data_IF_663407223945
#
_entry.id   IF_663407223945
#
_cell.length_a   1.000
_cell.length_b   1.000
_cell.length_c   1.000
_cell.angle_alpha   90.00
_cell.angle_beta   90.00
_cell.angle_gamma   90.00
#
_symmetry.space_group_name_H-M   'P 1'
#
loop_
_entity.id
_entity.type
_entity.pdbx_description
1 polymer ?
#
# COMPACT_ATOMS: atom_id res chain seq x y z
N UNK A 1 -36.29 -11.10 -10.35
CA UNK A 1 -36.18 -9.34 -9.69
C UNK A 1 -35.30 -9.24 -8.58
N UNK A 2 -35.10 -10.17 -7.13
CA UNK A 2 -34.14 -10.02 -6.35
C UNK A 2 -33.15 -10.23 -6.65
N UNK A 3 -32.51 -11.42 -6.86
CA UNK A 3 -31.29 -11.90 -7.25
C UNK A 3 -30.68 -10.76 -8.22
N UNK A 4 -31.56 -10.07 -9.22
CA UNK A 4 -31.23 -8.85 -9.98
C UNK A 4 -30.45 -7.97 -9.71
N UNK A 5 -31.56 -7.72 -8.41
CA UNK A 5 -31.01 -6.19 -7.84
C UNK A 5 -29.39 -7.13 -6.83
N UNK A 6 -29.36 -7.91 -6.11
CA UNK A 6 -28.62 -7.99 -5.11
C UNK A 6 -27.32 -8.21 -6.21
N UNK A 7 -27.82 -8.75 -6.99
CA UNK A 7 -26.12 -9.22 -8.24
C UNK A 7 -25.76 -7.44 -8.88
N UNK A 8 -26.61 -6.62 -9.36
CA UNK A 8 -26.01 -5.32 -9.56
C UNK A 8 -25.40 -4.92 -8.07
N UNK A 9 -25.99 -4.55 -7.03
CA UNK A 9 -25.61 -4.03 -5.78
C UNK A 9 -23.85 -4.87 -5.34
N UNK A 10 -23.97 -6.18 -5.87
CA UNK A 10 -22.46 -6.84 -5.17
C UNK A 10 -21.53 -6.20 -6.47
N UNK A 11 -21.78 -6.52 -7.49
CA UNK A 11 -21.28 -5.55 -8.52
C UNK A 11 -20.98 -4.49 -9.08
N UNK A 12 -21.72 -3.30 -8.21
CA UNK A 12 -21.38 -1.82 -8.11
C UNK A 12 -20.32 -2.00 -6.80
N UNK A 13 -20.63 -2.85 -5.72
CA UNK A 13 -19.44 -2.84 -4.37
C UNK A 13 -18.30 -2.80 -5.43
N UNK A 14 -18.43 -4.43 -5.89
CA UNK A 14 -16.80 -4.57 -6.86
C UNK A 14 -16.33 -3.68 -7.45
N UNK A 15 -17.52 -3.26 -7.97
CA UNK A 15 -16.80 -1.51 -9.23
C UNK A 15 -15.92 -0.55 -8.81
N UNK A 16 -16.49 -0.04 -7.61
CA UNK A 16 -15.93 0.75 -6.63
C UNK A 16 -14.27 0.50 -5.78
N UNK A 17 -14.68 -0.80 -5.40
CA UNK A 17 -13.19 -1.46 -5.20
C UNK A 17 -12.32 -1.37 -6.01
N UNK A 18 -12.67 -1.63 -6.87
CA UNK A 18 -11.78 -2.17 -7.85
C UNK A 18 -10.97 -0.67 -8.88
N UNK A 19 -12.22 0.16 -9.28
CA UNK A 19 -11.98 1.46 -10.08
C UNK A 19 -11.47 2.79 -9.07
N UNK A 20 -11.75 2.54 -7.71
CA UNK A 20 -12.15 3.75 -6.80
C UNK A 20 -10.69 3.64 -6.16
N UNK A 21 -10.28 2.24 -5.56
CA UNK A 21 -9.76 2.01 -4.47
C UNK A 21 -8.54 1.35 -4.92
N UNK A 22 -8.66 1.00 -6.53
CA UNK A 22 -7.50 0.37 -7.17
C UNK A 22 -6.79 -1.03 -6.49
N UNK A 23 -8.44 -1.61 -5.89
CA UNK A 23 -7.68 -3.08 -5.55
C UNK A 23 -7.30 -3.89 -6.51
N UNK A 24 -6.28 -4.59 -5.49
CA UNK A 24 -5.97 -5.63 -6.62
C UNK A 24 -6.74 -6.81 -6.98
N UNK A 25 -6.43 -6.62 -8.43
CA UNK A 25 -7.64 -8.41 -8.80
C UNK A 25 -7.33 -9.40 -8.28
N UNK A 26 -5.56 -9.99 -8.48
CA UNK A 26 -4.94 -10.70 -7.76
C UNK A 26 -4.34 -10.54 -6.35
N UNK A 27 -4.58 -12.16 -5.78
CA UNK A 27 -4.27 -12.31 -4.63
C UNK A 27 -3.07 -12.55 -4.48
N UNK A 28 -2.23 -11.64 -3.65
CA UNK A 28 -0.62 -11.60 -3.10
C UNK A 28 0.20 -10.59 -4.14
N UNK A 29 -0.50 -9.60 -5.07
CA UNK A 29 0.23 -8.51 -5.37
C UNK A 29 1.40 -7.91 -4.58
N UNK A 30 2.22 -7.76 -4.60
CA UNK A 30 3.38 -6.98 -3.74
C UNK A 30 3.37 -5.56 -4.03
N UNK A 31 3.75 -4.78 -3.62
CA UNK A 31 3.92 -3.43 -3.49
C UNK A 31 5.46 -2.76 -2.60
N UNK A 32 6.33 -2.19 -3.15
CA UNK A 32 7.38 -1.59 -2.78
C UNK A 32 7.01 -0.59 -2.08
N UNK A 33 6.72 -0.27 -0.50
CA UNK A 33 6.54 0.86 0.81
C UNK A 33 8.09 1.25 1.29
N UNK A 34 8.10 1.75 1.56
CA UNK A 34 9.68 2.66 2.26
C UNK A 34 9.44 3.59 3.93
N UNK A 35 10.22 2.39 4.76
CA UNK A 35 10.42 2.82 5.85
C UNK A 35 11.05 3.93 5.68
N UNK A 36 10.77 5.31 6.42
CA UNK A 36 11.69 6.50 6.59
C UNK A 36 11.46 6.96 8.16
N UNK A 37 13.04 7.35 7.95
CA UNK A 37 13.19 7.19 9.28
C UNK A 37 14.03 8.94 9.34
N UNK A 38 14.19 9.94 10.09
CA UNK A 38 14.82 11.01 10.90
C UNK A 38 15.08 10.60 12.46
N UNK A 39 16.40 10.58 12.24
CA UNK A 39 16.76 11.22 13.33
C UNK A 39 17.42 11.75 13.83
N UNK A 40 17.73 12.54 15.10
CA UNK A 40 18.34 13.95 15.07
C UNK A 40 18.78 13.43 16.70
N UNK A 41 20.34 13.98 16.48
CA UNK A 41 21.39 13.54 17.81
C UNK A 41 21.95 15.10 18.15
N UNK A 42 21.79 15.55 19.04
CA UNK A 42 22.27 16.93 19.44
C UNK A 42 22.58 17.09 20.38
N UNK A 43 23.56 17.68 21.33
CA UNK A 43 23.62 18.34 22.67
C UNK A 43 23.39 19.52 23.13
N UNK A 44 22.40 19.91 24.13
CA UNK A 44 22.22 21.06 25.17
C UNK A 44 22.94 21.70 25.93
N UNK A 45 22.45 23.10 26.06
CA UNK A 45 23.29 23.76 27.03
C UNK A 45 22.18 24.42 28.46
N UNK A 46 21.05 23.78 29.09
CA UNK A 46 20.34 24.47 29.67
C UNK A 46 19.46 25.48 29.02
N UNK A 47 19.47 26.01 27.51
CA UNK A 47 18.60 27.37 26.82
C UNK A 47 17.46 26.33 26.47
N UNK A 48 16.90 27.06 26.25
CA UNK A 48 15.12 26.88 25.44
C UNK A 48 15.81 26.96 23.99
N UNK A 49 15.14 25.30 24.01
CA UNK A 49 15.33 24.70 22.54
C UNK A 49 14.31 24.53 21.31
N UNK A 50 14.67 24.78 20.35
CA UNK A 50 13.31 24.48 19.12
C UNK A 50 14.09 24.27 17.79
N UNK A 51 13.49 22.95 18.07
CA UNK A 51 13.97 22.36 16.53
C UNK A 51 12.28 21.72 15.63
N UNK A 52 12.93 22.39 14.56
CA UNK A 52 11.54 22.20 13.43
C UNK A 52 12.18 21.77 12.05
N UNK A 53 11.50 20.41 11.90
CA UNK A 53 12.09 19.71 10.67
C UNK A 53 10.70 19.47 10.02
N UNK A 54 10.84 19.74 8.29
CA UNK A 54 9.88 18.87 7.32
C UNK A 54 9.90 17.34 7.50
N UNK A 55 8.64 17.41 7.82
CA UNK A 55 7.96 15.30 7.51
C UNK A 55 7.21 15.29 6.20
N UNK A 56 7.64 13.74 6.06
CA UNK A 56 6.41 13.40 5.01
C UNK A 56 4.70 14.02 5.11
N UNK A 57 4.35 14.64 3.99
CA UNK A 57 2.52 14.75 4.17
C UNK A 57 2.00 13.80 2.91
N UNK A 58 1.02 13.62 3.36
CA UNK A 58 -0.17 12.97 1.87
C UNK A 58 -0.86 14.04 1.21
N UNK A 59 -1.15 13.10 -0.22
CA UNK A 59 -0.81 13.74 -1.31
C UNK A 59 -2.37 12.80 -2.32
N UNK A 60 -2.04 13.40 -3.23
CA UNK A 60 -3.46 12.01 -4.33
C UNK A 60 -2.53 11.31 -4.63
N UNK A 61 -1.00 11.30 -4.87
CA UNK A 61 -0.32 10.13 -5.60
C UNK A 61 0.73 9.56 -4.53
N UNK A 62 0.87 10.32 -3.20
CA UNK A 62 1.73 9.70 -2.25
C UNK A 62 1.03 9.61 -0.57
N UNK A 63 1.43 8.62 -0.09
CA UNK A 63 0.90 8.24 1.52
C UNK A 63 2.02 7.69 2.23
N UNK A 64 1.34 8.31 3.39
CA UNK A 64 2.23 8.90 4.36
C UNK A 64 1.75 7.58 5.12
N UNK A 65 2.09 6.29 6.33
CA UNK A 65 1.23 5.82 7.13
C UNK A 65 2.65 5.40 8.19
N UNK A 66 1.40 4.91 8.98
CA UNK A 66 2.47 3.84 10.88
C UNK A 66 3.53 5.29 11.20
N UNK A 67 2.86 6.75 11.16
CA UNK A 67 3.88 8.01 11.96
C UNK A 67 4.14 7.54 13.37
N UNK A 68 5.21 7.75 13.55
CA UNK A 68 5.82 7.55 15.22
C UNK A 68 6.68 8.64 15.42
N UNK A 69 6.50 8.95 17.04
CA UNK A 69 7.32 10.35 17.52
C UNK A 69 7.86 9.78 18.49
N UNK A 70 9.31 9.44 18.58
CA UNK A 70 9.87 9.66 20.02
C UNK A 70 10.47 10.78 20.41
N UNK A 71 9.95 11.57 21.04
CA UNK A 71 10.19 13.06 21.64
C UNK A 71 10.65 13.05 22.60
N UNK A 72 10.80 12.17 23.68
CA UNK A 72 11.83 12.05 25.02
C UNK A 72 10.44 12.86 26.03
N UNK A 73 11.25 13.80 26.51
CA UNK A 73 10.54 14.89 27.11
C UNK A 73 10.34 16.54 26.79
N UNK A 74 10.45 16.14 24.96
CA UNK A 74 10.20 17.22 24.46
C UNK A 74 8.66 17.26 24.13
N UNK A 75 8.23 18.68 24.21
CA UNK A 75 6.75 18.91 23.43
C UNK A 75 6.92 18.82 21.91
N UNK A 76 5.72 18.39 21.04
CA UNK A 76 5.36 18.21 19.80
C UNK A 76 4.87 18.64 19.35
N UNK A 77 4.55 19.81 18.49
CA UNK A 77 3.50 20.77 17.45
C UNK A 77 3.55 19.92 16.47
N UNK A 78 2.88 19.81 15.64
CA UNK A 78 2.46 19.62 14.08
C UNK A 78 1.69 20.46 13.50
N UNK A 79 2.69 21.09 12.31
CA UNK A 79 2.23 22.39 11.76
C UNK A 79 1.94 21.90 10.37
N UNK A 80 1.21 22.24 9.56
CA UNK A 80 1.04 22.25 7.98
C UNK A 80 0.25 23.20 7.14
N UNK A 81 1.21 23.94 6.73
CA UNK A 81 1.06 24.93 5.08
C UNK A 81 0.68 24.19 3.68
N UNK A 82 -0.27 24.68 3.80
CA UNK A 82 -0.96 24.49 2.66
C UNK A 82 -0.01 24.92 1.07
N UNK A 83 0.54 23.87 0.47
CA UNK A 83 1.81 24.33 -0.65
C UNK A 83 2.81 24.18 0.05
N UNK A 84 3.67 24.61 1.49
CA UNK A 84 4.77 24.37 1.24
C UNK A 84 5.33 22.72 1.80
N UNK A 85 4.41 22.22 2.86
CA UNK A 85 4.57 20.94 3.42
C UNK A 85 3.99 21.21 4.81
N UNK A 86 4.66 19.58 5.84
CA UNK A 86 3.88 19.53 7.47
C UNK A 86 5.62 19.89 7.92
N UNK A 87 5.62 20.55 9.37
CA UNK A 87 6.69 20.55 9.61
C UNK A 87 5.99 19.76 11.07
N UNK A 88 7.04 19.03 12.18
CA UNK A 88 7.41 18.59 13.15
C UNK A 88 8.19 19.94 13.92
N UNK A 89 7.64 20.43 14.95
CA UNK A 89 8.34 21.49 15.98
C UNK A 89 8.41 20.73 17.44
N UNK A 90 9.87 20.54 18.02
CA UNK A 90 9.81 19.90 19.14
C UNK A 90 10.70 21.75 19.59
N UNK A 91 10.17 21.56 21.22
CA UNK A 91 10.02 22.59 22.06
C UNK A 91 10.59 21.73 23.69
N UNK A 92 11.62 22.56 24.17
CA UNK A 92 12.06 21.98 25.62
C UNK A 92 12.67 23.53 26.32
N UNK A 93 12.41 23.79 27.50
CA UNK A 93 12.73 25.47 28.07
C UNK A 93 14.27 25.27 28.38
N UNK A 94 14.42 23.70 29.03
CA UNK A 94 15.66 23.55 29.61
C UNK A 94 16.38 22.17 30.09
N UNK A 95 16.54 21.77 28.88
CA UNK A 95 17.21 20.40 28.47
C UNK A 95 18.70 20.74 28.70
N UNK A 96 19.37 19.95 29.26
CA UNK A 96 20.62 19.71 29.91
C UNK A 96 21.38 18.01 29.22
N UNK A 97 22.62 17.86 28.85
CA UNK A 97 22.90 16.61 27.88
C UNK A 97 22.67 16.09 26.35
N UNK A 98 23.08 15.37 26.07
CA UNK A 98 22.52 14.64 24.57
C UNK A 98 21.16 14.18 24.49
N UNK A 99 21.04 14.86 23.74
CA UNK A 99 19.33 14.43 23.79
C UNK A 99 19.08 13.57 21.66
N UNK A 100 18.07 12.96 21.86
CA UNK A 100 17.79 12.00 20.87
C UNK A 100 16.49 12.36 20.37
N UNK A 101 15.63 12.83 19.23
CA UNK A 101 14.73 12.26 18.63
C UNK A 101 14.70 12.07 17.29
N UNK A 102 13.57 11.42 17.56
CA UNK A 102 13.35 10.12 16.05
C UNK A 102 11.84 10.32 15.89
N UNK A 103 11.63 10.52 14.29
CA UNK A 103 10.17 10.31 13.69
C UNK A 103 10.26 9.01 12.82
N UNK A 104 9.56 8.74 12.50
CA UNK A 104 9.82 6.99 11.61
C UNK A 104 8.07 7.19 11.04
N UNK A 105 8.32 7.25 9.85
CA UNK A 105 7.00 6.65 8.91
C UNK A 105 7.10 6.11 7.90
N UNK A 106 5.66 5.30 7.37
CA UNK A 106 5.98 4.37 5.92
C UNK A 106 5.46 5.09 5.06
N UNK A 107 6.33 5.49 3.58
CA UNK A 107 5.99 5.78 2.61
C UNK A 107 5.50 5.13 1.75
N UNK A 108 4.31 5.64 0.54
CA UNK A 108 4.36 5.04 -0.71
C UNK A 108 5.07 6.46 -1.62
N UNK A 109 5.63 6.17 -2.52
CA UNK A 109 5.90 7.21 -3.40
C UNK A 109 5.31 7.16 -4.79
N UNK A 110 5.88 8.28 -5.17
CA UNK A 110 5.17 8.48 -6.35
C UNK A 110 6.29 8.28 -7.79
N UNK A 111 5.39 7.73 -8.72
CA UNK A 111 6.28 7.57 -10.16
C UNK A 111 6.47 8.89 -10.64
N UNK A 112 7.79 8.91 -11.57
CA UNK A 112 7.95 10.17 -12.48
C UNK A 112 6.80 10.70 -13.48
N UNK A 113 5.81 9.79 -13.74
CA UNK A 113 5.10 9.94 -14.75
C UNK A 113 3.67 10.47 -14.04
N UNK A 114 3.89 10.37 -12.77
CA UNK A 114 2.77 10.73 -11.69
C UNK A 114 2.25 12.12 -12.10
N UNK A 115 0.93 12.42 -12.27
CA UNK A 115 0.74 13.88 -12.48
C UNK A 115 0.60 15.08 -11.40
N UNK A 116 0.75 16.60 -11.81
CA UNK A 116 0.34 16.99 -10.69
C UNK A 116 -0.48 17.36 -10.20
N UNK A 117 -1.21 17.36 -8.93
CA UNK A 117 -2.40 18.14 -8.53
C UNK A 117 -3.36 19.21 -8.79
N UNK A 118 -4.28 19.09 -9.86
CA UNK A 118 -4.64 20.46 -10.22
C UNK A 118 -5.03 21.81 -9.82
N UNK A 119 -5.54 21.76 -8.07
CA UNK A 119 -4.93 22.84 -7.42
C UNK A 119 -3.78 23.34 -6.99
N UNK A 120 -2.57 22.69 -7.68
CA UNK A 120 -1.11 23.12 -6.91
C UNK A 120 -1.23 23.61 -8.52
N UNK A 121 -1.48 23.37 -9.69
CA UNK A 121 -1.05 24.23 -11.09
C UNK A 121 -1.77 25.49 -11.03
N UNK A 122 -2.75 25.77 -10.16
CA UNK A 122 -3.96 27.33 -10.30
C UNK A 122 -2.65 28.08 -8.58
N UNK A 123 -2.36 27.39 -7.86
CA UNK A 123 -1.46 28.12 -7.05
C UNK A 123 -0.06 28.56 -7.59
N UNK A 124 0.63 28.12 -8.76
CA UNK A 124 1.92 28.09 -9.15
C UNK A 124 1.70 29.33 -9.97
N UNK A 125 0.54 29.46 -10.95
CA UNK A 125 0.34 30.76 -11.99
C UNK A 125 0.39 31.87 -11.19
N UNK A 126 0.27 31.61 -9.95
CA UNK A 126 0.13 33.34 -8.85
C UNK A 126 1.27 33.71 -8.11
N UNK A 127 2.12 33.00 -8.44
CA UNK A 127 4.06 33.29 -7.68
C UNK A 127 4.22 34.78 -8.20
N UNK A 128 4.61 35.42 -7.94
CA UNK A 128 5.56 36.28 -8.41
C UNK A 128 6.96 36.47 -7.60
N UNK A 129 8.13 36.60 -9.24
CA UNK A 129 9.19 36.43 -8.70
C UNK A 129 10.21 37.18 -7.51
N UNK A 130 10.35 36.96 -6.22
CA UNK A 130 11.35 37.17 -5.08
C UNK A 130 12.60 38.31 -5.67
N UNK A 131 12.72 39.16 -5.86
CA UNK A 131 14.06 39.88 -6.21
C UNK A 131 14.20 41.02 -5.28
N UNK A 132 14.98 40.97 -4.50
CA UNK A 132 14.97 42.39 -3.93
C UNK A 132 15.94 43.37 -4.30
N UNK A 133 16.70 43.27 -5.37
CA UNK A 133 17.92 44.05 -6.03
C UNK A 133 17.50 44.54 -7.12
N UNK A 134 17.51 45.92 -7.27
CA UNK A 134 16.86 46.68 -8.73
C UNK A 134 18.18 46.07 -10.05
N UNK A 135 19.02 46.39 -9.69
CA UNK A 135 20.21 45.65 -11.02
C UNK A 135 20.11 44.35 -10.77
N UNK A 136 20.47 43.42 -10.21
CA UNK A 136 19.93 42.17 -9.97
C UNK A 136 18.80 41.89 -10.81
N UNK A 137 17.38 42.70 -10.73
CA UNK A 137 16.30 42.25 -11.20
C UNK A 137 16.20 43.09 -12.77
N UNK A 138 17.10 43.95 -12.81
CA UNK A 138 17.28 44.38 -14.74
C UNK A 138 18.18 43.47 -15.38
N UNK A 139 19.32 42.97 -15.04
CA UNK A 139 20.09 41.69 -15.53
C UNK A 139 19.27 40.83 -15.46
N UNK A 140 18.24 40.04 -14.80
CA UNK A 140 17.75 38.78 -14.61
C UNK A 140 16.35 39.02 -15.87
N UNK A 141 15.70 40.13 -16.01
CA UNK A 141 14.89 40.88 -16.79
C UNK A 141 14.97 40.52 -18.59
N UNK A 142 16.79 41.08 -18.90
CA UNK A 142 17.25 40.98 -19.45
C UNK A 142 17.77 39.57 -20.45
N UNK A 143 18.03 38.69 -19.79
CA UNK A 143 18.40 37.70 -19.45
C UNK A 143 17.32 36.60 -19.93
N UNK A 144 16.13 36.80 -19.10
CA UNK A 144 14.75 36.01 -19.14
C UNK A 144 14.34 36.62 -20.63
N UNK A 145 14.15 37.98 -21.21
CA UNK A 145 13.67 37.79 -21.92
C UNK A 145 14.46 37.39 -23.61
N UNK A 146 15.73 37.56 -23.71
CA UNK A 146 16.52 37.10 -24.68
C UNK A 146 16.18 35.65 -24.77
N UNK A 147 16.36 34.64 -23.55
CA UNK A 147 15.54 33.33 -23.49
C UNK A 147 14.50 33.18 -24.00
N UNK A 148 13.42 33.97 -24.04
CA UNK A 148 11.89 33.61 -24.24
C UNK A 148 12.32 33.94 -25.86
N UNK A 149 13.00 34.75 -26.50
CA UNK A 149 13.27 35.54 -27.22
C UNK A 149 13.42 34.22 -28.50
N UNK A 150 14.11 33.46 -27.87
CA UNK A 150 15.34 32.56 -28.67
C UNK A 150 14.38 31.30 -28.65
N UNK A 151 12.95 30.88 -28.07
CA UNK A 151 12.24 30.27 -27.83
C UNK A 151 10.97 30.12 -28.62
N UNK A 152 10.88 28.71 -29.32
CA UNK A 152 9.59 28.83 -30.02
C UNK A 152 8.25 28.78 -29.35
N UNK A 153 8.38 27.85 -28.06
CA UNK A 153 7.05 27.32 -27.12
C UNK A 153 7.25 27.72 -25.47
N UNK A 154 6.36 26.99 -24.70
CA UNK A 154 6.85 27.12 -23.39
C UNK A 154 7.49 25.65 -22.86
N UNK A 155 7.87 24.68 -23.97
CA UNK A 155 8.55 23.64 -23.28
C UNK A 155 10.13 23.81 -24.01
N UNK A 156 9.92 24.57 -25.36
CA UNK A 156 11.50 24.50 -25.97
C UNK A 156 12.26 26.03 -24.56
N UNK A 157 11.04 26.76 -24.12
CA UNK A 157 11.47 27.65 -22.99
C UNK A 157 12.30 26.99 -22.08
N UNK A 158 11.61 26.17 -21.26
CA UNK A 158 11.88 25.37 -20.42
C UNK A 158 13.32 24.62 -20.41
N UNK A 159 13.39 23.92 -21.73
CA UNK A 159 14.24 22.93 -21.97
C UNK A 159 15.71 24.04 -22.10
N UNK A 160 15.83 25.39 -22.75
CA UNK A 160 16.32 26.43 -22.48
C UNK A 160 17.10 26.94 -21.12
N UNK A 161 16.16 27.62 -20.57
CA UNK A 161 16.68 27.31 -18.93
C UNK A 161 16.93 26.38 -18.50
N UNK A 162 17.01 25.44 -18.41
CA UNK A 162 17.81 24.00 -17.75
C UNK A 162 19.07 23.72 -18.25
N UNK A 163 18.86 24.30 -19.65
CA UNK A 163 20.75 23.85 -20.35
C UNK A 163 21.26 25.06 -20.08
N UNK A 164 21.02 25.93 -19.68
CA UNK A 164 22.00 27.66 -19.53
C UNK A 164 22.13 27.00 -18.36
N UNK A 165 21.46 26.86 -17.26
CA UNK A 165 21.76 26.89 -15.90
C UNK A 165 22.37 25.79 -15.40
N UNK A 166 22.24 24.19 -16.00
CA UNK A 166 22.47 22.97 -15.61
C UNK A 166 23.93 22.46 -16.48
N UNK A 167 23.59 22.53 -17.71
CA UNK A 167 24.60 22.13 -18.68
C UNK A 167 25.88 23.39 -18.95
N UNK A 168 25.41 24.34 -19.61
CA UNK A 168 26.35 25.02 -19.81
C UNK A 168 26.76 26.20 -18.61
N UNK A 169 26.40 26.01 -17.24
CA UNK A 169 25.83 26.68 -16.22
C UNK A 169 27.78 27.10 -15.68
N UNK A 170 28.79 27.25 -16.20
CA UNK A 170 29.29 28.36 -15.96
C UNK A 170 29.73 29.72 -16.76
N UNK A 171 28.52 29.93 -17.02
CA UNK A 171 28.29 31.39 -17.68
C UNK A 171 28.55 32.34 -16.79
N UNK A 172 29.00 33.40 -16.65
CA UNK A 172 28.67 34.30 -15.57
C UNK A 172 27.90 35.07 -15.47
N UNK A 173 26.83 35.14 -16.42
CA UNK A 173 25.51 35.74 -16.17
C UNK A 173 25.30 35.01 -15.14
N UNK A 174 24.80 33.54 -14.87
CA UNK A 174 24.17 32.65 -14.53
C UNK A 174 24.83 32.44 -13.19
N UNK A 175 26.29 32.89 -12.78
CA UNK A 175 26.82 33.14 -11.49
C UNK A 175 26.44 34.44 -10.49
N UNK A 176 26.50 35.42 -11.49
CA UNK A 176 25.70 36.47 -11.47
C UNK A 176 24.30 36.39 -10.58
N UNK A 177 23.26 35.89 -10.90
CA UNK A 177 22.15 36.32 -10.62
C UNK A 177 21.76 34.55 -9.59
N UNK A 178 23.08 34.03 -9.35
CA UNK A 178 22.63 32.81 -8.00
C UNK A 178 22.81 33.46 -6.63
N UNK A 179 21.53 33.12 -6.44
CA UNK A 179 21.20 33.68 -4.63
C UNK A 179 22.61 33.14 -3.67
N UNK A 180 23.40 33.86 -3.32
CA UNK A 180 24.49 33.74 -2.52
C UNK A 180 24.18 32.90 -0.97
N UNK A 181 23.12 32.83 -0.20
CA UNK A 181 22.36 32.71 1.06
C UNK A 181 21.86 31.38 0.56
N UNK A 182 21.88 30.61 -0.45
CA UNK A 182 21.03 29.48 -0.94
C UNK A 182 22.44 28.45 -1.23
N UNK A 183 22.44 27.35 -0.73
CA UNK A 183 23.01 26.11 -1.27
C UNK A 183 22.96 25.69 -2.86
N UNK A 184 24.56 25.67 -2.91
CA UNK A 184 24.61 25.65 -4.76
C UNK A 184 23.56 25.16 -5.87
N UNK A 185 23.26 23.46 -5.28
CA UNK A 185 22.07 23.34 -6.53
C UNK A 185 20.67 24.08 -6.09
N UNK A 186 20.08 24.14 -5.15
CA UNK A 186 18.95 25.02 -4.47
C UNK A 186 19.20 26.45 -5.21
N UNK A 187 20.10 27.10 -5.09
CA UNK A 187 20.14 28.32 -5.89
C UNK A 187 19.85 28.27 -7.56
N UNK A 188 20.56 27.53 -8.10
CA UNK A 188 19.89 27.05 -9.51
C UNK A 188 18.81 26.69 -9.63
N UNK A 189 17.83 25.60 -8.95
CA UNK A 189 16.66 25.53 -8.99
C UNK A 189 15.83 27.06 -8.98
N UNK A 190 16.48 27.62 -8.07
CA UNK A 190 15.41 28.60 -7.64
C UNK A 190 15.50 29.55 -8.72
N UNK A 191 16.55 29.82 -9.29
CA UNK A 191 16.67 30.32 -10.58
C UNK A 191 15.97 30.14 -11.94
N UNK A 192 15.56 28.90 -12.01
CA UNK A 192 15.02 28.00 -12.81
C UNK A 192 13.91 28.79 -12.49
N UNK A 193 12.95 27.99 -11.63
CA UNK A 193 11.90 28.80 -11.46
C UNK A 193 11.42 29.69 -11.54
N UNK A 194 12.16 30.99 -10.97
CA UNK A 194 12.27 32.66 -11.00
C UNK A 194 12.02 32.88 -12.83
N UNK A 195 12.99 32.20 -13.48
CA UNK A 195 12.69 32.55 -14.78
C UNK A 195 11.84 31.90 -15.88
N UNK A 196 11.21 30.75 -15.35
CA UNK A 196 10.08 30.11 -15.88
C UNK A 196 8.63 31.23 -15.17
N UNK A 197 8.81 31.17 -14.17
CA UNK A 197 7.30 31.79 -13.47
C UNK A 197 7.51 33.09 -13.96
N UNK A 198 8.64 34.20 -14.61
CA UNK A 198 8.49 35.30 -14.81
C UNK A 198 7.89 35.36 -16.24
N UNK A 199 8.09 34.49 -16.86
CA UNK A 199 7.57 34.00 -18.19
C UNK A 199 6.10 33.47 -18.43
N UNK A 200 5.86 33.09 -16.96
CA UNK A 200 4.09 32.81 -17.04
C UNK A 200 3.90 31.12 -17.24
N UNK A 201 5.24 30.64 -17.03
CA UNK A 201 5.36 29.07 -17.05
C UNK A 201 5.59 28.75 -15.10
N UNK A 202 3.49 28.07 -14.70
CA UNK A 202 4.00 27.32 -13.55
C UNK A 202 5.67 26.55 -12.55
N UNK A 203 5.96 26.81 -11.83
CA UNK A 203 7.12 25.87 -11.27
C UNK A 203 7.39 26.26 -10.04
N UNK A 204 7.94 25.15 -9.48
CA UNK A 204 7.97 25.11 -8.02
C UNK A 204 9.82 24.67 -8.00
N UNK A 205 10.07 24.52 -6.83
CA UNK A 205 11.32 24.12 -6.12
C UNK A 205 10.61 22.97 -5.19
N UNK A 206 10.82 21.20 -5.98
CA UNK A 206 10.67 20.26 -4.93
C UNK A 206 11.67 19.82 -4.22
N UNK A 207 11.42 19.35 -2.95
CA UNK A 207 12.42 18.75 -1.83
C UNK A 207 11.63 17.44 -1.04
N UNK A 208 13.00 16.21 -1.09
CA UNK A 208 12.82 15.73 -0.64
C UNK A 208 13.67 14.03 -0.81
N UNK A 209 13.01 12.78 -0.99
CA UNK A 209 14.18 11.83 -1.04
C UNK A 209 13.96 10.93 -2.25
N UNK A 210 15.03 10.00 -2.91
CA UNK A 210 14.89 9.19 -4.22
C UNK A 210 14.17 8.09 -3.23
N UNK A 211 13.57 7.19 -3.95
CA UNK A 211 12.89 5.74 -3.68
C UNK A 211 13.51 4.61 -4.10
N UNK A 212 14.57 4.53 -4.29
CA UNK A 212 15.95 3.58 -5.47
C UNK A 212 16.11 2.79 -4.73
N UNK A 213 16.97 2.62 -3.61
CA UNK A 213 17.75 2.24 -2.50
C UNK A 213 18.17 2.05 -1.42
N UNK A 214 18.07 0.80 -0.26
CA UNK A 214 17.94 1.32 0.78
C UNK A 214 19.79 2.23 0.98
N UNK A 215 19.46 3.06 2.02
CA UNK A 215 20.06 3.92 2.31
C UNK A 215 19.84 4.32 3.87
N UNK A 216 21.47 4.01 4.58
CA UNK A 216 21.24 4.47 6.30
C UNK A 216 21.37 6.07 6.04
N UNK A 217 22.24 6.69 5.32
CA UNK A 217 21.75 8.29 5.41
C UNK A 217 21.98 8.32 4.10
N UNK A 218 20.46 8.84 3.83
CA UNK A 218 19.81 9.05 2.55
C UNK A 218 20.26 10.77 2.43
N UNK A 219 20.25 11.43 1.43
CA UNK A 219 20.50 12.79 1.00
C UNK A 219 19.06 13.07 0.99
N UNK A 220 18.19 14.72 1.07
CA UNK A 220 17.79 15.25 0.82
C UNK A 220 17.93 15.81 -0.79
N UNK A 221 17.10 15.70 -1.77
CA UNK A 221 17.42 15.75 -3.36
C UNK A 221 16.46 17.08 -3.52
N UNK A 222 16.76 17.59 -4.28
CA UNK A 222 15.41 18.52 -4.95
C UNK A 222 16.00 18.98 -6.26
N UNK A 223 14.49 19.12 -7.11
CA UNK A 223 14.04 19.07 -8.69
C UNK A 223 13.43 20.36 -8.84
N UNK A 224 13.60 20.25 -9.80
CA UNK A 224 11.77 21.69 -10.31
C UNK A 224 10.68 20.36 -11.03
N UNK A 225 9.59 21.26 -10.48
CA UNK A 225 8.02 20.82 -10.99
C UNK A 225 7.84 22.21 -11.67
N UNK A 226 6.84 21.74 -13.14
CA UNK A 226 7.25 23.10 -13.76
C UNK A 226 5.91 22.35 -14.86
N UNK A 227 4.96 23.22 -15.09
CA UNK A 227 3.75 23.00 -16.09
C UNK A 227 3.92 23.95 -17.49
N UNK A 228 4.19 23.30 -18.35
CA UNK A 228 4.44 24.01 -19.93
C UNK A 228 3.42 22.90 -20.98
N UNK A 229 3.06 23.37 -21.79
CA UNK A 229 1.80 23.10 -23.05
C UNK A 229 0.78 22.10 -22.22
N UNK A 230 0.54 22.20 -21.39
CA UNK A 230 -0.52 21.36 -21.06
C UNK A 230 0.16 20.25 -20.40
N UNK A 231 0.87 20.38 -20.08
CA UNK A 231 1.67 18.88 -19.02
C UNK A 231 2.37 19.48 -18.28
N UNK A 232 2.20 18.55 -17.10
CA UNK A 232 3.20 18.52 -16.03
C UNK A 232 4.85 17.88 -16.05
N UNK A 233 5.54 18.26 -15.65
CA UNK A 233 7.35 18.08 -15.88
C UNK A 233 8.17 18.13 -15.27
N UNK A 234 8.71 17.65 -14.62
CA UNK A 234 9.50 17.57 -13.75
C UNK A 234 11.37 17.31 -13.92
N UNK A 235 12.24 18.15 -13.54
CA UNK A 235 13.96 18.29 -13.95
C UNK A 235 14.19 17.62 -12.53
N UNK A 236 15.05 16.65 -13.02
CA UNK A 236 15.85 16.14 -11.72
C UNK A 236 17.74 16.81 -12.09
N UNK A 237 17.95 17.47 -11.29
CA UNK A 237 19.61 17.78 -11.21
C UNK A 237 20.43 16.30 -11.30
N UNK A 238 20.59 15.68 -12.44
CA UNK A 238 21.85 14.43 -12.65
C UNK A 238 20.39 13.27 -13.26
N UNK A 239 20.61 11.74 -12.57
CA UNK A 239 20.34 10.76 -12.97
C UNK A 239 18.80 11.09 -12.17
N UNK A 240 17.70 10.93 -12.88
CA UNK A 240 16.34 10.74 -12.25
C UNK A 240 15.80 9.42 -11.81
N UNK A 241 15.55 9.60 -10.31
CA UNK A 241 14.85 8.62 -9.65
C UNK A 241 13.88 7.50 -10.52
N UNK A 242 13.54 6.75 -10.09
CA UNK A 242 12.09 5.75 -10.85
C UNK A 242 11.11 5.73 -9.76
N UNK A 243 11.10 5.93 -8.53
CA UNK A 243 9.89 6.32 -7.78
C UNK A 243 10.39 7.46 -6.39
N UNK A 244 9.91 8.41 -6.72
CA UNK A 244 9.99 9.70 -5.48
C UNK A 244 9.42 9.92 -4.17
N UNK A 245 9.48 10.49 -3.14
CA UNK A 245 8.58 11.23 -2.46
C UNK A 245 9.07 12.56 -2.04
N UNK A 246 8.12 13.56 -2.31
CA UNK A 246 8.14 14.69 -1.95
C UNK A 246 7.73 14.89 -0.63
N UNK A 247 8.39 15.75 0.40
CA UNK A 247 8.29 16.08 1.36
C UNK A 247 7.96 17.41 1.53
N UNK A 248 8.67 18.48 0.84
CA UNK A 248 8.08 20.14 0.96
C UNK A 248 8.49 20.63 -0.46
N UNK A 249 7.85 21.94 -0.51
CA UNK A 249 8.38 23.09 -1.84
C UNK A 249 8.73 24.24 -1.02
N UNK A 250 9.51 24.61 -1.97
CA UNK A 250 10.35 25.49 -1.61
C UNK A 250 11.88 25.91 -1.46
N UNK A 251 12.13 26.86 -0.53
CA UNK A 251 13.79 27.15 -0.72
C UNK A 251 14.40 26.93 0.45
N UNK A 252 13.24 26.38 1.00
CA UNK A 252 13.85 26.37 2.77
C UNK A 252 14.79 25.21 3.39
N UNK A 253 15.67 25.58 4.03
CA UNK A 253 16.13 24.48 4.69
C UNK A 253 15.34 23.23 5.09
N UNK A 254 15.90 22.01 5.47
CA UNK A 254 15.02 20.70 6.04
C UNK A 254 15.00 21.15 6.96
N UNK A 255 15.75 21.39 7.75
CA UNK A 255 15.57 21.30 9.71
C UNK A 255 16.53 23.01 9.71
N UNK A 256 15.25 23.94 11.02
CA UNK A 256 15.93 24.81 11.57
C UNK A 256 16.06 24.23 13.09
N UNK A 257 17.56 24.83 13.45
CA UNK A 257 17.69 24.60 15.13
C UNK A 257 18.35 25.55 15.64
N UNK A 258 17.55 25.69 16.63
CA UNK A 258 18.05 27.04 17.90
C UNK A 258 18.19 26.50 19.00
N UNK A 259 18.91 26.75 20.02
CA UNK A 259 19.43 26.45 21.10
C UNK A 259 20.28 24.71 21.41
N UNK A 260 20.57 24.54 20.38
CA UNK A 260 22.09 23.41 19.92
C UNK A 260 22.82 23.22 19.63
N UNK A 261 23.87 22.57 19.96
CA UNK A 261 25.08 22.50 19.35
C UNK A 261 25.39 20.48 19.04
N UNK A 262 26.36 20.59 17.93
CA UNK A 262 26.91 19.11 17.54
C UNK A 262 25.59 17.95 17.19
N UNK A 263 24.56 18.64 16.05
CA UNK A 263 23.49 18.12 15.49
C UNK A 263 24.40 17.12 14.59
N UNK A 264 23.83 15.88 14.92
CA UNK A 264 23.70 14.66 13.59
C UNK A 264 22.37 14.76 13.29
N UNK A 265 22.17 14.82 12.15
CA UNK A 265 20.85 14.27 11.27
C UNK A 265 21.22 13.47 10.66
N UNK A 266 20.19 12.50 10.59
CA UNK A 266 20.41 11.37 9.55
C UNK A 266 19.06 10.64 9.24
N UNK A 267 18.70 10.35 7.84
CA UNK A 267 17.72 10.44 7.15
C UNK A 267 18.00 8.76 6.37
N UNK A 268 17.27 8.23 7.22
CA UNK A 268 17.22 6.68 6.26
C UNK A 268 16.02 6.22 5.78
N UNK A 269 16.48 5.26 4.90
CA UNK A 269 15.76 4.99 3.64
C UNK A 269 15.42 3.16 3.66
N UNK A 270 14.66 2.58 3.96
CA UNK A 270 14.32 1.06 3.78
C UNK A 270 13.40 0.35 3.13
N UNK A 271 13.41 -0.12 1.69
CA UNK A 271 12.30 -0.67 1.24
C UNK A 271 11.64 -2.18 1.84
N UNK A 272 10.37 -2.12 2.18
CA UNK A 272 9.54 -3.36 2.89
C UNK A 272 8.83 -3.60 1.52
N UNK A 273 8.57 -4.65 1.39
CA UNK A 273 7.46 -5.32 0.83
C UNK A 273 6.38 -5.48 1.64
N UNK A 274 5.62 -4.91 1.13
CA UNK A 274 3.80 -5.06 1.47
C UNK A 274 3.11 -5.89 0.56
N UNK A 275 1.73 -6.37 1.14
CA UNK A 275 0.87 -6.72 0.20
C UNK A 275 0.13 -5.34 -0.40
N UNK A 276 -0.03 -5.29 -1.28
CA UNK A 276 -1.16 -4.16 -2.07
C UNK A 276 -2.65 -3.77 -1.19
N UNK A 277 -2.80 -5.43 -1.36
CA UNK A 277 -4.39 -4.97 -0.38
C UNK A 277 -4.23 -4.64 1.13
N UNK A 278 -3.27 -5.01 1.55
CA UNK A 278 -3.10 -3.87 3.09
C UNK A 278 -2.33 -2.38 2.85
N UNK A 279 -1.93 -2.12 1.75
CA UNK A 279 -1.83 -1.03 1.70
C UNK A 279 -2.72 -0.05 1.27
N UNK A 280 -3.19 -0.57 0.47
CA UNK A 280 -4.67 0.13 -0.36
C UNK A 280 -5.77 0.18 1.15
N UNK A 281 -6.02 -0.69 1.92
CA UNK A 281 -7.21 -1.02 3.31
C UNK A 281 -6.34 0.20 4.10
N UNK A 282 -5.13 0.18 4.49
CA UNK A 282 -4.50 1.85 5.57
C UNK A 282 -5.14 2.49 5.35
N UNK A 283 -4.77 3.03 3.65
CA UNK A 283 -5.10 4.21 2.98
C UNK A 283 -6.59 4.33 2.83
N UNK A 284 -7.75 3.59 2.59
CA UNK A 284 -9.06 3.73 2.66
C UNK A 284 -9.56 4.22 4.12
N UNK A 285 -8.78 3.62 5.17
CA UNK A 285 -8.87 4.02 6.85
C UNK A 285 -8.55 5.05 6.81
N UNK A 286 -7.33 5.96 6.45
CA UNK A 286 -7.09 7.07 6.71
C UNK A 286 -8.27 8.08 6.35
N UNK A 287 -9.18 8.18 5.11
CA UNK A 287 -9.89 8.92 3.95
C UNK A 287 -11.11 8.84 4.86
N UNK A 288 -11.51 7.63 5.50
CA UNK A 288 -12.64 8.00 6.42
C UNK A 288 -14.17 7.56 5.41
N UNK A 289 -13.59 6.51 4.71
CA UNK A 289 -14.61 5.99 3.87
C UNK A 289 -15.66 5.34 4.61
N UNK A 290 -17.05 5.70 4.43
CA UNK A 290 -17.87 4.64 4.91
C UNK A 290 -18.03 3.22 3.67
N UNK A 291 -17.00 2.77 3.20
CA UNK A 291 -16.89 1.33 2.56
C UNK A 291 -16.34 0.47 3.38
N UNK A 292 -15.28 0.92 4.59
CA UNK A 292 -14.75 0.35 5.86
C UNK A 292 -15.87 -0.37 6.49
N UNK A 293 -17.03 0.28 6.89
CA UNK A 293 -18.31 -0.56 7.22
C UNK A 293 -18.42 -2.02 7.05
N UNK A 294 -18.03 -2.39 5.55
CA UNK A 294 -17.90 -4.19 4.47
C UNK A 294 -17.01 -4.21 4.50
N UNK A 295 -15.71 -3.80 5.49
CA UNK A 295 -14.88 -4.85 4.67
C UNK A 295 -13.99 -5.64 5.90
N UNK A 296 -14.10 -6.73 5.62
CA UNK A 296 -13.71 -7.94 6.43
C UNK A 296 -12.52 -8.02 7.25
N UNK A 297 -11.74 -7.43 6.79
CA UNK A 297 -10.47 -6.83 7.21
C UNK A 297 -10.21 -6.47 8.64
N UNK A 298 -11.76 -5.52 9.45
CA UNK A 298 -11.68 -5.66 10.20
C UNK A 298 -11.65 -6.02 11.20
N UNK A 299 -12.02 -7.92 10.87
CA UNK A 299 -12.47 -8.74 12.25
C UNK A 299 -10.78 -9.60 12.48
N UNK A 300 -10.27 -9.62 13.36
CA UNK A 300 -9.56 -10.67 13.90
C UNK A 300 -9.26 -11.67 12.93
N UNK A 301 -8.14 -11.92 12.75
CA UNK A 301 -7.79 -13.25 11.54
C UNK A 301 -8.32 -14.45 11.65
N UNK A 302 -8.35 -14.80 13.10
CA UNK A 302 -9.25 -16.02 12.86
C UNK A 302 -10.56 -16.01 12.43
N UNK A 303 -11.60 -14.81 12.65
CA UNK A 303 -12.64 -14.64 12.19
C UNK A 303 -12.62 -14.81 10.84
N UNK A 304 -11.67 -13.44 10.09
CA UNK A 304 -11.17 -13.35 8.41
C UNK A 304 -11.57 -14.76 8.24
N UNK A 305 -10.68 -15.57 8.52
CA UNK A 305 -10.16 -17.48 7.79
C UNK A 305 -12.06 -18.14 7.58
N UNK A 306 -12.54 -17.41 8.89
CA UNK A 306 -13.73 -18.56 8.77
C UNK A 306 -14.99 -17.61 7.93
N UNK A 307 -14.76 -16.53 7.66
CA UNK A 307 -15.66 -15.78 6.49
C UNK A 307 -14.96 -15.93 5.36
N UNK A 308 -13.96 -16.39 4.80
CA UNK A 308 -13.10 -17.17 3.94
C UNK A 308 -13.74 -17.82 3.12
N UNK A 309 -14.19 -18.94 4.09
CA UNK A 309 -14.93 -19.96 3.47
C UNK A 309 -16.51 -20.35 3.65
N UNK A 310 -16.95 -18.91 4.43
CA UNK A 310 -18.07 -19.11 4.10
C UNK A 310 -18.82 -18.74 3.03
N UNK A 311 -17.76 -17.35 2.36
CA UNK A 311 -18.15 -16.87 1.63
C UNK A 311 -17.55 -17.82 -0.08
N UNK A 312 -17.11 -18.67 0.04
CA UNK A 312 -16.67 -19.75 -0.49
C UNK A 312 -17.85 -20.57 -0.97
N UNK A 313 -18.58 -20.88 0.01
CA UNK A 313 -19.97 -21.72 -0.08
C UNK A 313 -20.87 -21.27 -1.19
N UNK A 314 -21.22 -20.06 -1.37
CA UNK A 314 -22.65 -19.04 -2.23
C UNK A 314 -22.12 -19.39 -3.87
N UNK A 315 -20.66 -19.14 -4.01
CA UNK A 315 -19.57 -19.31 -5.13
C UNK A 315 -19.90 -21.11 -5.64
N UNK A 316 -19.29 -21.78 -4.67
CA UNK A 316 -19.22 -23.25 -4.97
C UNK A 316 -21.00 -23.67 -5.51
N UNK A 317 -21.79 -23.21 -4.83
CA UNK A 317 -23.04 -23.73 -5.09
C UNK A 317 -23.59 -22.63 -6.74
N UNK A 318 -23.37 -21.70 -7.18
CA UNK A 318 -23.21 -20.79 -8.04
C UNK A 318 -22.74 -21.88 -9.31
N UNK A 319 -21.59 -21.98 -9.15
CA UNK A 319 -20.73 -23.20 -9.44
C UNK A 319 -21.43 -24.32 -10.07
N UNK A 320 -21.74 -24.66 -9.05
CA UNK A 320 -22.61 -26.16 -9.42
C UNK A 320 -23.72 -26.17 -10.15
N UNK A 321 -24.58 -24.85 -10.02
CA UNK A 321 -25.68 -24.51 -10.21
C UNK A 321 -25.63 -24.52 -12.32
N UNK A 322 -24.47 -23.95 -12.17
CA UNK A 322 -23.89 -23.69 -13.80
C UNK A 322 -23.99 -24.87 -14.32
N UNK A 323 -23.10 -25.79 -14.23
CA UNK A 323 -22.43 -27.25 -14.12
C UNK A 323 -23.70 -27.68 -14.26
N UNK A 324 -24.73 -27.96 -13.48
CA UNK A 324 -25.73 -28.71 -13.48
C UNK A 324 -26.66 -28.59 -15.02
N UNK A 325 -26.78 -26.75 -15.08
CA UNK A 325 -28.26 -26.37 -16.06
C UNK A 325 -27.25 -26.54 -17.31
N UNK A 326 -26.04 -25.80 -17.34
CA UNK A 326 -25.51 -25.81 -18.62
C UNK A 326 -24.59 -26.94 -19.36
N UNK A 327 -24.01 -27.91 -18.37
CA UNK A 327 -23.25 -29.28 -18.86
C UNK A 327 -24.46 -30.76 -18.43
N UNK A 328 -25.28 -30.26 -17.84
CA UNK A 328 -26.32 -31.33 -17.44
C UNK A 328 -25.66 -32.43 -16.74
N UNK A 329 -24.89 -31.94 -15.54
CA UNK A 329 -23.64 -33.04 -14.66
C UNK A 329 -25.37 -33.26 -13.81
N UNK A 330 -25.24 -34.80 -13.55
CA UNK A 330 -26.10 -35.14 -12.29
C UNK A 330 -25.17 -35.26 -11.02
N UNK A 331 -26.07 -34.61 -9.52
CA UNK A 331 -25.05 -34.52 -9.08
C UNK A 331 -26.17 -34.89 -7.48
N UNK A 332 -25.87 -35.34 -6.23
CA UNK A 332 -26.30 -36.11 -5.49
C UNK A 332 -26.40 -35.05 -4.31
N UNK A 333 -27.51 -33.95 -4.62
CA UNK A 333 -27.70 -33.16 -3.89
C UNK A 333 -26.99 -31.90 -4.33
N UNK A 334 -27.28 -30.52 -3.91
CA UNK A 334 -26.32 -29.20 -3.95
C UNK A 334 -25.37 -28.69 -3.47
N UNK A 335 -25.47 -29.36 -2.22
CA UNK A 335 -24.59 -28.88 -1.00
C UNK A 335 -23.23 -29.51 -0.85
N UNK A 336 -23.84 -31.02 -1.36
CA UNK A 336 -22.55 -31.90 -0.55
C UNK A 336 -21.68 -31.44 -1.23
N UNK A 337 -21.35 -31.55 -2.66
CA UNK A 337 -20.75 -30.94 -3.31
C UNK A 337 -19.71 -30.27 -3.18
N UNK A 338 -19.99 -28.88 -3.04
CA UNK A 338 -19.36 -27.96 -2.15
C UNK A 338 -18.94 -27.96 -1.11
N UNK A 339 -19.29 -28.82 -0.15
CA UNK A 339 -18.69 -29.24 1.32
C UNK A 339 -17.63 -29.76 0.96
N UNK A 340 -17.92 -30.81 0.27
CA UNK A 340 -16.67 -31.66 -0.24
C UNK A 340 -15.62 -31.08 -0.97
N UNK A 341 -15.67 -30.37 -1.68
CA UNK A 341 -14.96 -29.36 -2.39
C UNK A 341 -14.33 -28.64 -1.08
N UNK A 342 -14.53 -27.90 -0.45
CA UNK A 342 -13.94 -27.36 1.15
C UNK A 342 -13.08 -27.67 1.81
N UNK A 343 -13.62 -29.48 2.04
CA UNK A 343 -12.97 -29.85 2.69
C UNK A 343 -11.26 -30.33 2.28
N UNK A 344 -11.61 -30.57 0.56
CA UNK A 344 -10.31 -30.69 -0.20
C UNK A 344 -9.89 -29.63 0.05
N UNK A 345 -9.59 -28.65 0.19
CA UNK A 345 -9.11 -27.33 0.22
C UNK A 345 -7.95 -27.39 1.34
N UNK A 346 -8.32 -28.39 2.85
CA UNK A 346 -7.56 -28.40 3.85
C UNK A 346 -6.79 -29.26 4.00
N UNK A 347 -7.21 -30.36 3.05
CA UNK A 347 -6.09 -31.94 2.84
C UNK A 347 -5.54 -31.81 1.89
N UNK A 348 -5.45 -31.04 0.47
CA UNK A 348 -4.64 -31.05 -0.81
C UNK A 348 -5.77 -31.64 -1.56
N UNK A 349 -5.88 -31.37 -3.02
CA UNK A 349 -6.59 -32.31 -3.79
C UNK A 349 -5.99 -33.94 -3.80
N UNK A 350 -5.18 -34.02 -4.48
CA UNK A 350 -4.58 -35.19 -4.29
C UNK A 350 -4.74 -36.27 -3.05
N UNK A 351 -4.43 -35.76 -2.14
CA UNK A 351 -4.62 -36.49 -0.56
C UNK A 351 -5.76 -36.66 -0.17
N UNK A 352 -7.07 -35.58 -0.27
CA UNK A 352 -8.46 -35.47 0.08
C UNK A 352 -9.21 -36.47 -1.14
N UNK A 353 -8.72 -36.43 -1.79
CA UNK A 353 -9.87 -37.42 -2.66
C UNK A 353 -9.55 -38.77 -2.56
N UNK A 354 -7.51 -39.45 -2.04
CA UNK A 354 -7.34 -40.61 -1.61
C UNK A 354 -8.08 -41.24 -0.49
N UNK A 355 -7.79 -39.70 0.45
CA UNK A 355 -8.34 -40.18 1.57
C UNK A 355 -10.17 -40.23 2.20
N UNK A 356 -10.77 -39.27 0.71
CA UNK A 356 -12.20 -39.69 0.77
C UNK A 356 -12.91 -40.87 0.35
N UNK A 357 -12.03 -41.34 -0.84
CA UNK A 357 -12.18 -42.59 -1.11
C UNK A 357 -12.00 -43.91 -0.77
N UNK A 358 -10.92 -43.42 0.45
CA UNK A 358 -10.44 -44.89 1.35
C UNK A 358 -11.93 -44.95 2.45
N UNK A 359 -12.06 -43.59 2.94
CA UNK A 359 -13.05 -43.65 4.30
C UNK A 359 -14.52 -43.76 3.63
N UNK A 360 -14.49 -43.51 2.34
CA UNK A 360 -16.06 -44.25 1.65
C UNK A 360 -16.21 -45.67 1.55
N UNK A 361 -15.03 -46.23 0.89
CA UNK A 361 -14.66 -47.51 0.63
C UNK A 361 -14.97 -48.55 2.11
N UNK A 362 -14.27 -47.86 3.11
CA UNK A 362 -14.28 -48.70 4.35
C UNK A 362 -15.39 -48.90 4.92
N UNK A 363 -16.49 -47.28 4.92
CA UNK A 363 -17.23 -47.19 5.90
C UNK A 363 -18.51 -48.15 4.87
N UNK A 364 -18.55 -48.29 3.42
CA UNK A 364 -19.53 -49.27 2.60
C UNK A 364 -18.73 -50.56 3.45
N UNK A 365 -18.07 -51.14 3.15
CA UNK A 365 -17.65 -52.46 3.49
C UNK A 365 -18.38 -52.98 5.51
N UNK A 366 -18.05 -51.70 6.18
CA UNK A 366 -18.58 -52.58 7.10
C UNK A 366 -20.40 -51.77 7.63
N UNK A 367 -20.53 -50.91 6.47
CA UNK A 367 -21.99 -50.97 6.37
C UNK A 367 -22.64 -52.59 5.67
N UNK A 368 -22.48 -52.87 4.47
CA UNK A 368 -22.41 -54.14 4.47
C UNK A 368 -22.03 -55.11 5.54
N UNK A 369 -21.65 -55.66 6.18
CA UNK A 369 -21.22 -56.88 7.28
C UNK A 369 -22.48 -56.20 8.23
N UNK A 370 -22.44 -54.92 8.78
CA UNK A 370 -23.67 -54.72 9.59
C UNK A 370 -25.61 -55.01 9.01
N UNK A 371 -25.48 -54.92 7.74
CA UNK A 371 -26.41 -55.66 7.12
C UNK A 371 -27.08 -57.34 7.02
N UNK A 372 -25.47 -57.75 6.97
CA UNK A 372 -25.70 -59.26 7.26
C UNK A 372 -26.34 -60.01 8.61
N UNK A 373 -25.87 -58.86 9.69
CA UNK A 373 -26.30 -58.49 11.29
C UNK A 373 -27.48 -58.58 11.29
N UNK A 374 -28.67 -58.16 10.37
CA UNK A 374 -30.18 -57.83 9.86
C UNK A 374 -30.31 -56.58 11.42
N UNK A 375 -29.25 -55.57 11.78
CA UNK A 375 -29.62 -54.53 12.55
C UNK A 375 -30.69 -53.51 11.20
N UNK A 376 -31.70 -52.79 12.61
CA UNK A 376 -32.42 -51.73 12.62
C UNK A 376 -31.32 -50.88 11.72
N UNK A 377 -32.05 -50.38 11.30
CA UNK A 377 -31.56 -48.61 10.58
C UNK A 377 -30.59 -47.60 11.49
N UNK A 378 -31.39 -47.58 12.68
CA UNK A 378 -30.67 -46.42 13.12
C UNK A 378 -29.76 -47.41 13.94
N UNK A 379 -29.35 -48.37 14.98
CA UNK A 379 -28.04 -48.58 15.15
C UNK A 379 -27.07 -49.01 14.04
N UNK A 380 -27.29 -49.09 12.42
CA UNK A 380 -26.67 -49.76 11.81
C UNK A 380 -25.74 -48.52 11.49
N UNK A 381 -26.40 -47.45 11.18
CA UNK A 381 -26.18 -45.48 11.44
C UNK A 381 -24.99 -45.09 12.21
N UNK A 382 -25.60 -45.20 13.23
CA UNK A 382 -24.87 -44.78 14.92
C UNK A 382 -23.55 -45.38 15.02
N UNK A 383 -23.49 -46.86 14.15
CA UNK A 383 -22.04 -47.48 14.14
C UNK A 383 -21.06 -47.43 13.41
N UNK A 384 -22.16 -47.39 11.51
CA UNK A 384 -20.87 -46.70 10.81
C UNK A 384 -20.21 -45.03 10.92
N UNK A 385 -21.04 -43.85 12.00
CA UNK A 385 -20.44 -43.00 12.24
C UNK A 385 -19.32 -43.43 13.38
N UNK A 386 -19.68 -43.92 14.32
CA UNK A 386 -18.77 -43.91 15.16
C UNK A 386 -17.38 -44.88 14.80
N UNK A 387 -17.45 -45.79 13.89
CA UNK A 387 -16.26 -46.52 13.04
C UNK A 387 -15.58 -45.31 12.43
N UNK A 388 -16.21 -44.12 11.52
CA UNK A 388 -15.60 -43.30 10.97
C UNK A 388 -14.72 -42.17 11.91
N UNK A 389 -15.66 -41.96 12.98
CA UNK A 389 -14.89 -40.75 13.62
C UNK A 389 -13.23 -41.69 14.20
N UNK A 390 -13.52 -42.62 15.11
CA UNK A 390 -12.53 -43.86 15.20
C UNK A 390 -11.18 -43.59 13.55
N UNK A 391 -12.02 -44.26 12.90
CA UNK A 391 -10.41 -44.24 11.47
C UNK A 391 -10.02 -42.77 11.36
N UNK A 392 -10.80 -41.46 11.77
CA UNK A 392 -10.38 -40.36 11.32
C UNK A 392 -9.16 -40.10 12.46
N UNK A 393 -9.86 -40.38 14.06
CA UNK A 393 -9.06 -40.33 14.64
C UNK A 393 -7.30 -40.57 14.54
N UNK A 394 -7.42 -42.29 14.26
CA UNK A 394 -6.25 -42.92 14.21
C UNK A 394 -5.46 -42.25 12.90
N UNK A 395 -5.97 -41.61 12.05
CA UNK A 395 -5.46 -41.37 10.40
C UNK A 395 -5.06 -40.18 10.85
N UNK A 396 -5.15 -38.97 12.17
CA UNK A 396 -4.91 -37.97 12.45
C UNK A 396 -3.80 -37.84 13.43
N UNK A 397 -3.77 -39.07 13.92
CA UNK A 397 -2.16 -39.35 14.97
C UNK A 397 -1.25 -39.59 14.36
N UNK A 398 -1.73 -40.72 13.42
CA UNK A 398 -0.61 -40.96 12.22
C UNK A 398 0.15 -40.04 11.75
N UNK A 399 -0.69 -39.02 10.97
CA UNK A 399 -0.36 -37.47 10.25
C UNK A 399 0.14 -37.21 11.16
N UNK A 400 0.00 -36.69 12.61
CA UNK A 400 0.68 -35.79 13.20
C UNK A 400 2.32 -36.32 14.06
N UNK A 401 1.98 -37.71 13.98
CA UNK A 401 3.64 -38.43 14.39
C UNK A 401 4.56 -38.45 13.11
N UNK A 402 4.02 -37.88 11.75
CA UNK A 402 5.01 -37.51 10.75
C UNK A 402 5.19 -36.41 10.27
N UNK A 403 5.16 -35.70 11.55
CA UNK A 403 5.18 -34.35 11.49
C UNK A 403 4.61 -33.74 10.54
N UNK A 404 3.43 -33.91 9.73
CA UNK A 404 2.92 -33.31 9.19
C UNK A 404 1.63 -32.17 9.53
N UNK A 405 1.66 -31.05 9.68
CA UNK A 405 1.00 -30.08 10.32
C UNK A 405 -0.09 -30.04 9.49
N UNK A 406 -0.90 -30.95 10.28
CA UNK A 406 -2.51 -30.87 9.17
C UNK A 406 -3.34 -29.81 10.52
N UNK A 407 -3.91 -28.90 10.48
CA UNK A 407 -4.58 -27.70 10.87
C UNK A 407 -5.57 -28.99 11.30
N UNK A 408 -6.03 -28.59 13.37
CA UNK A 408 -7.15 -29.27 13.99
C UNK A 408 -8.50 -28.95 13.04
N UNK A 409 -8.34 -28.81 11.77
CA UNK A 409 -9.92 -28.32 11.29
C UNK A 409 -10.00 -29.59 10.33
N UNK A 410 -9.67 -30.98 11.09
CA UNK A 410 -10.47 -32.18 10.83
C UNK A 410 -11.79 -31.95 11.77
N UNK A 411 -12.34 -30.77 11.60
CA UNK A 411 -13.76 -30.28 11.82
C UNK A 411 -14.93 -31.21 11.77
N UNK A 412 -15.98 -31.54 12.69
CA UNK A 412 -17.26 -32.07 12.81
C UNK A 412 -17.51 -32.12 11.06
N UNK A 413 -17.48 -31.27 10.07
CA UNK A 413 -17.49 -31.12 9.00
C UNK A 413 -17.39 -32.02 7.89
N UNK A 414 -16.43 -32.55 8.11
CA UNK A 414 -15.99 -33.69 6.98
C UNK A 414 -16.75 -34.81 7.17
N UNK A 415 -16.55 -35.32 8.84
CA UNK A 415 -17.61 -36.21 9.02
C UNK A 415 -19.17 -37.07 9.28
N UNK A 416 -19.59 -35.89 9.06
CA UNK A 416 -20.94 -35.55 8.36
C UNK A 416 -21.16 -35.92 7.33
N UNK A 417 -20.32 -35.34 6.37
CA UNK A 417 -20.78 -35.52 5.10
C UNK A 417 -20.36 -36.89 4.58
N UNK A 418 -19.41 -37.64 4.95
CA UNK A 418 -18.46 -38.49 4.97
C UNK A 418 -19.84 -39.56 4.80
N UNK A 419 -20.49 -39.31 6.55
CA UNK A 419 -21.76 -40.43 6.80
C UNK A 419 -22.95 -40.38 6.33
N UNK A 420 -22.95 -39.15 5.57
CA UNK A 420 -24.38 -38.67 4.75
C UNK A 420 -24.18 -39.46 3.16
N UNK A 421 -22.87 -39.28 3.04
CA UNK A 421 -22.82 -39.69 1.26
C UNK A 421 -22.49 -41.21 1.83
N UNK A 422 -22.23 -42.42 2.78
CA UNK A 422 -22.43 -43.06 2.66
C UNK A 422 -23.76 -44.18 2.68
N UNK A 423 -24.12 -42.89 3.73
CA UNK A 423 -25.69 -43.42 3.76
C UNK A 423 -26.49 -43.20 2.04
N UNK A 424 -26.24 -42.58 1.35
CA UNK A 424 -27.11 -42.47 0.16
C UNK A 424 -26.37 -43.25 -0.99
N UNK A 425 -25.14 -43.43 -1.11
CA UNK A 425 -24.31 -44.62 -1.86
C UNK A 425 -25.03 -45.64 -1.71
N UNK A 426 -25.42 -46.02 -0.05
CA UNK A 426 -25.94 -47.79 0.40
C UNK A 426 -27.43 -47.39 -0.12
N UNK A 427 -28.24 -46.56 -0.05
CA UNK A 427 -29.13 -46.38 -0.64
C UNK A 427 -29.52 -46.46 -2.14
N UNK A 428 -28.82 -46.21 -2.49
CA UNK A 428 -28.47 -45.95 -4.43
C UNK A 428 -28.24 -47.11 -4.64
N UNK A 429 -27.80 -47.71 -3.67
CA UNK A 429 -27.34 -49.45 -3.94
C UNK A 429 -27.97 -50.05 -3.55
N UNK A 430 -28.80 -50.03 -2.72
CA UNK A 430 -30.66 -51.14 -2.76
C UNK A 430 -31.19 -50.70 -3.85
N UNK A 431 -31.70 -49.73 -4.18
CA UNK A 431 -31.94 -49.47 -5.44
C UNK A 431 -31.88 -50.17 -6.80
N UNK A 432 -30.89 -50.66 -6.84
CA UNK A 432 -30.20 -50.34 -8.73
C UNK A 432 -29.87 -52.10 -7.92
N UNK A 433 -29.91 -52.70 -7.06
CA UNK A 433 -29.36 -54.47 -7.44
C UNK A 433 -30.46 -54.94 -6.55
#
# INVERSE_FOLDING_TARGET
LLALLLATIGLGIFATKVLQLDYPMTPGERTTTWDFEIYLDFDTSNQPVRLETYIPSNSENRRVSQEQFYNGAFGLRLNSREGDGRTAIWTYRYPNDRKVLRYRARLLGETVDSPLPESMQRKLRRAAPETENDLERQAFLVWSTDLRRRSADDESLADLVLEEIFVDGDVDEVEALLSPTLARPIARLALARDVLTSQGIPARVANGVYLDSARRRAEIRHWLEYYADGMDRRYFPGPGPSEFFTIWHGTNDFIRAEGISDLDLQVSLQPVNADVSDVVQRMAKDQGSAMQWFSFNRLPITTQLVYQVLVTIPVGILMLVFLRQFIGLQTLGTFRPVLIGIAFRETALVNGVILFTALIALGLAVRFYLEKLKLLLVPRLATVVVFIVICMAVIAQVMANNGQRIGLSISLFPMVILTMTIERMSIAWEEYS
#
